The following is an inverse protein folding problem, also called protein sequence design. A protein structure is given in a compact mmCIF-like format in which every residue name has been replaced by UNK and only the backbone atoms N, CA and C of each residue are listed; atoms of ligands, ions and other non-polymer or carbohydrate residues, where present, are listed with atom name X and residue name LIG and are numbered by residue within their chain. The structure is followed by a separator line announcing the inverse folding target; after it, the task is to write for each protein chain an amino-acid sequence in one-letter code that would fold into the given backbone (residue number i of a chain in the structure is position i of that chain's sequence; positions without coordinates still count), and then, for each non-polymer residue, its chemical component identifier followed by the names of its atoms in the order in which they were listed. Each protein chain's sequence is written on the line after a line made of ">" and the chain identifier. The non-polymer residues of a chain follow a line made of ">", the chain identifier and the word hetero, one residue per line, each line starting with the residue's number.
data_IF_980218364350
#
_entry.id   IF_980218364350
#
_cell.length_a   1.000
_cell.length_b   1.000
_cell.length_c   1.000
_cell.angle_alpha   90.00
_cell.angle_beta   90.00
_cell.angle_gamma   90.00
#
_symmetry.space_group_name_H-M   'P 1'
#
loop_
_entity.id
_entity.type
_entity.pdbx_description
1 polymer ?
#
# COMPACT_ATOMS: atom_id res chain seq x y z
N UNK A 1 -2.42 15.87 31.73
CA UNK A 1 -1.89 15.51 30.36
C UNK A 1 -2.99 14.36 29.73
N UNK A 2 -3.24 14.92 28.43
CA UNK A 2 -3.59 13.95 27.32
C UNK A 2 -2.75 13.87 26.43
N UNK A 3 -2.50 13.04 26.52
CA UNK A 3 -1.39 12.67 24.62
C UNK A 3 -2.59 13.24 23.88
N UNK A 4 -1.68 13.64 22.64
CA UNK A 4 -2.39 14.27 21.27
C UNK A 4 -3.04 12.89 20.66
N UNK A 5 -4.65 12.36 20.65
CA UNK A 5 -4.90 11.50 20.36
C UNK A 5 -4.68 11.64 18.50
N UNK A 6 -3.50 10.94 18.31
CA UNK A 6 -3.12 10.71 16.80
C UNK A 6 -4.40 10.18 16.25
N UNK A 7 -5.36 11.18 15.66
CA UNK A 7 -6.12 10.47 14.33
C UNK A 7 -5.74 8.90 13.96
N UNK A 8 -6.38 8.24 13.99
CA UNK A 8 -6.50 6.86 13.42
C UNK A 8 -7.70 6.44 12.45
N UNK A 9 -6.97 6.97 11.27
CA UNK A 9 -8.04 6.10 9.96
C UNK A 9 -7.61 4.86 9.55
N UNK A 10 -8.31 4.17 9.43
CA UNK A 10 -8.18 2.55 8.52
C UNK A 10 -9.60 2.70 7.54
N UNK A 11 -8.66 2.06 6.42
CA UNK A 11 -9.03 1.46 5.10
C UNK A 11 -9.77 0.74 5.03
N UNK A 12 -11.80 0.11 5.27
CA UNK A 12 -12.46 -0.91 4.87
C UNK A 12 -12.10 -1.84 4.00
N UNK A 13 -11.60 -1.28 2.77
CA UNK A 13 -11.38 -2.18 1.62
C UNK A 13 -9.74 -2.29 1.69
N UNK A 14 -8.92 -2.09 2.10
CA UNK A 14 -7.48 -2.43 2.11
C UNK A 14 -6.70 -3.01 3.40
N UNK A 15 -7.88 -2.53 4.15
CA UNK A 15 -7.11 -2.97 5.49
C UNK A 15 -6.45 -1.86 6.09
N UNK A 16 -5.44 -0.78 5.13
CA UNK A 16 -4.24 0.15 5.45
C UNK A 16 -5.02 0.93 6.74
N UNK A 17 -3.88 1.23 7.82
CA UNK A 17 -4.32 2.44 8.65
C UNK A 17 -3.25 3.07 8.80
N UNK A 18 -3.96 4.54 8.99
CA UNK A 18 -3.09 6.03 8.73
C UNK A 18 -3.24 6.31 10.47
N UNK A 19 -1.94 6.59 10.99
CA UNK A 19 -1.54 6.92 12.59
C UNK A 19 -1.17 8.32 12.44
N UNK A 20 -2.10 9.42 12.48
CA UNK A 20 -1.44 10.87 12.07
C UNK A 20 -1.05 11.22 10.40
N UNK A 21 0.23 10.90 10.05
CA UNK A 21 0.72 11.15 8.78
C UNK A 21 1.19 9.62 8.60
N UNK A 22 1.60 9.03 9.19
CA UNK A 22 2.11 7.37 9.12
C UNK A 22 0.88 6.42 8.48
N UNK A 23 1.50 5.95 7.70
CA UNK A 23 0.58 4.79 6.61
C UNK A 23 1.35 3.58 7.03
N UNK A 24 -0.07 2.85 7.48
CA UNK A 24 0.91 1.12 7.87
C UNK A 24 -0.19 0.19 7.38
N UNK A 25 0.50 -1.25 6.40
CA UNK A 25 -0.16 -2.06 5.94
C UNK A 25 -1.51 -2.78 6.85
N UNK A 26 -1.97 -3.54 6.28
CA UNK A 26 -2.81 -4.48 7.32
C UNK A 26 -2.20 -5.07 8.13
N UNK A 27 -1.10 -5.54 8.01
CA UNK A 27 0.08 -6.34 8.49
C UNK A 27 0.52 -5.56 9.76
N UNK A 28 0.40 -4.17 10.13
CA UNK A 28 1.08 -3.18 11.12
C UNK A 28 2.60 -2.87 10.17
N UNK A 29 2.94 -3.40 9.57
CA UNK A 29 4.06 -2.91 8.72
C UNK A 29 4.09 -1.55 8.75
N UNK A 30 5.09 -0.62 8.33
CA UNK A 30 5.01 0.60 7.53
C UNK A 30 4.90 0.76 6.08
N UNK A 31 3.91 1.24 5.60
CA UNK A 31 3.77 1.33 4.13
C UNK A 31 4.13 2.54 3.67
N UNK A 32 4.46 2.79 2.01
CA UNK A 32 3.72 3.59 1.38
C UNK A 32 2.43 3.60 0.61
N UNK A 33 1.70 4.97 0.32
CA UNK A 33 0.38 5.08 0.17
C UNK A 33 0.61 4.36 -1.63
N UNK A 34 1.80 4.80 -2.12
CA UNK A 34 2.03 4.63 -3.88
C UNK A 34 2.20 3.08 -4.11
N UNK A 35 3.21 2.45 -3.37
CA UNK A 35 2.86 1.24 -2.74
C UNK A 35 1.89 0.53 -3.12
N UNK A 36 1.12 1.02 -1.88
CA UNK A 36 -0.19 -0.11 -1.60
C UNK A 36 -1.40 0.40 -2.65
N UNK A 37 -1.33 1.33 -3.14
CA UNK A 37 -1.88 1.84 -4.62
C UNK A 37 -1.35 0.91 -5.37
N UNK A 38 -0.45 0.16 -5.78
CA UNK A 38 0.35 -0.43 -6.80
C UNK A 38 0.09 -1.96 -6.73
N UNK A 39 -0.04 -2.15 -4.63
CA UNK A 39 0.09 -3.47 -4.84
C UNK A 39 -1.20 -4.09 -4.30
N UNK A 40 -2.20 -3.32 -4.41
CA UNK A 40 -3.50 -3.39 -3.84
C UNK A 40 -5.13 -2.47 -4.44
N UNK A 41 -5.04 -1.39 -3.89
CA UNK A 41 -5.64 -0.25 -4.07
C UNK A 41 -6.57 -0.22 -5.75
N UNK A 42 -5.45 0.13 -6.58
CA UNK A 42 -5.82 -0.47 -7.70
C UNK A 42 -6.23 -1.50 -8.37
N UNK A 43 -5.89 -2.46 -7.81
CA UNK A 43 -7.01 -4.03 -8.25
C UNK A 43 -7.77 -4.25 -7.59
N UNK A 44 -8.13 -3.77 -6.25
CA UNK A 44 -9.14 -3.67 -5.64
C UNK A 44 -10.52 -2.66 -5.87
N UNK A 45 -9.82 -1.57 -6.57
CA UNK A 45 -10.60 -0.45 -7.66
C UNK A 45 -12.03 -0.15 -6.64
N UNK A 46 -11.26 -0.19 -5.17
CA UNK A 46 -13.35 0.20 -4.90
C UNK A 46 -13.58 1.80 -4.27
N UNK A 47 -14.84 2.11 -4.69
CA UNK A 47 -14.88 3.57 -4.56
C UNK A 47 -14.81 3.86 -3.17
N UNK A 48 -15.22 2.94 -2.34
CA UNK A 48 -14.76 3.40 -0.39
C UNK A 48 -13.06 3.31 0.04
N UNK A 49 -12.03 3.36 -0.92
CA UNK A 49 -11.04 3.34 -0.84
C UNK A 49 -10.13 4.46 -0.29
N UNK A 50 -10.11 4.79 0.94
CA UNK A 50 -9.74 6.58 1.32
C UNK A 50 -7.79 6.22 0.93
N UNK A 51 -7.16 5.63 0.31
CA UNK A 51 -5.68 5.78 -0.13
C UNK A 51 -5.47 6.93 -1.18
N UNK A 52 -5.25 8.18 -1.18
CA UNK A 52 -5.11 9.14 -1.40
C UNK A 52 -4.00 9.03 -2.87
N UNK A 53 -3.36 7.80 -3.29
CA UNK A 53 -2.76 7.19 -4.22
C UNK A 53 -3.43 6.63 -5.12
N UNK A 54 -4.83 6.01 -4.75
CA UNK A 54 -5.51 5.34 -5.68
C UNK A 54 -5.82 5.65 -7.15
N UNK A 55 -5.33 4.94 -8.07
CA UNK A 55 -5.61 5.20 -9.93
C UNK A 55 -4.17 5.71 -9.75
N UNK A 56 -2.91 6.18 -9.17
CA UNK A 56 -1.77 6.57 -9.26
C UNK A 56 -1.07 5.12 -9.75
N UNK A 57 -0.55 5.01 -10.88
CA UNK A 57 0.71 4.30 -11.40
C UNK A 57 2.45 4.83 -10.67
N UNK A 58 2.52 3.51 -10.36
CA UNK A 58 3.96 3.83 -9.71
C UNK A 58 4.15 2.72 -8.16
N UNK A 59 5.43 3.10 -7.72
CA UNK A 59 5.39 2.26 -6.60
C UNK A 59 5.84 1.21 -6.53
N UNK A 60 5.94 -0.19 -5.63
CA UNK A 60 5.95 -1.18 -6.03
C UNK A 60 4.62 -1.70 -6.80
N UNK A 61 4.72 -2.40 -8.00
CA UNK A 61 3.73 -2.92 -8.56
C UNK A 61 3.97 -4.81 -8.58
N UNK A 62 2.58 -5.36 -9.25
CA UNK A 62 2.78 -6.62 -8.91
C UNK A 62 3.43 -6.85 -10.34
N UNK A 63 3.56 -6.02 -11.60
CA UNK A 63 4.04 -6.41 -12.82
C UNK A 63 5.56 -6.37 -12.91
N UNK A 64 6.45 -5.18 -11.98
CA UNK A 64 7.74 -5.08 -11.29
C UNK A 64 8.29 -6.35 -10.26
N UNK A 65 7.06 -6.67 -9.32
CA UNK A 65 7.78 -7.85 -8.93
C UNK A 65 7.98 -8.81 -9.83
N UNK A 66 6.76 -9.26 -10.93
CA UNK A 66 7.27 -10.46 -12.08
C UNK A 66 8.23 -10.23 -12.49
N UNK A 67 9.17 -9.01 -13.46
CA UNK A 67 9.59 -9.01 -13.86
C UNK A 67 11.13 -9.27 -13.10
N UNK A 68 11.26 -9.09 -12.19
CA UNK A 68 12.22 -8.79 -11.19
C UNK A 68 12.01 -10.71 -10.71
N UNK A 69 11.04 -11.19 -10.60
CA UNK A 69 10.77 -12.86 -10.40
C UNK A 69 11.62 -13.42 -11.49
N UNK A 70 10.87 -12.98 -12.78
CA UNK A 70 11.61 -13.42 -14.02
C UNK A 70 13.69 -13.19 -14.82
N UNK A 71 13.30 -12.35 -14.02
CA UNK A 71 15.62 -11.50 -13.86
C UNK A 71 16.28 -12.83 -12.79
N UNK A 72 15.27 -13.21 -11.79
CA UNK A 72 16.18 -14.28 -10.94
C UNK A 72 16.14 -15.56 -11.42
N UNK A 73 15.58 -15.89 -12.06
CA UNK A 73 15.61 -17.33 -12.71
C UNK A 73 15.48 -17.15 -13.65
N UNK A 74 16.29 -15.88 -14.53
CA UNK A 74 17.21 -16.24 -15.99
C UNK A 74 18.94 -16.01 -15.70
N UNK A 75 18.52 -15.61 -14.51
CA UNK A 75 20.24 -15.01 -13.84
C UNK A 75 21.19 -16.18 -13.39
N UNK A 76 20.08 -17.33 -13.51
CA UNK A 76 20.53 -18.70 -12.89
C UNK A 76 20.65 -20.10 -13.71
N UNK A 77 20.23 -19.23 -14.97
CA UNK A 77 20.88 -20.66 -16.21
C UNK A 77 22.50 -20.05 -16.76
#
# INVERSE_FOLDING_TARGET
>A
MEAPVTEARSCPRCGALWLGEQLYWATGKKASELDLAGLVCNMVNDPACINPCKGREGGDTWAKRMERIGQLFSAEA
#
